data_IF_635343396637
#
_entry.id   IF_635343396637
#
_cell.length_a   1.000
_cell.length_b   1.000
_cell.length_c   1.000
_cell.angle_alpha   90.00
_cell.angle_beta   90.00
_cell.angle_gamma   90.00
#
_symmetry.space_group_name_H-M   'P 1'
#
loop_
_entity.id
_entity.type
_entity.pdbx_description
1 polymer ?
#
# COMPACT_ATOMS: atom_id res chain seq x y z
N UNK A 1 12.41 5.86 -3.48
CA UNK A 1 11.07 4.72 -3.81
C UNK A 1 11.35 3.44 -4.49
N UNK A 2 11.85 2.22 -3.95
CA UNK A 2 12.05 1.60 -5.31
C UNK A 2 11.05 0.25 -5.46
N UNK A 3 10.81 -0.49 -6.43
CA UNK A 3 10.12 -0.95 -6.69
C UNK A 3 10.65 -2.49 -6.12
N UNK A 4 9.22 -2.70 -5.87
CA UNK A 4 8.66 -4.36 -4.82
C UNK A 4 7.78 -4.59 -5.17
N UNK A 5 8.09 -6.11 -4.78
CA UNK A 5 6.72 -7.14 -5.19
C UNK A 5 6.36 -7.51 -3.62
N UNK A 6 5.61 -7.41 -3.27
CA UNK A 6 4.63 -8.10 -2.55
C UNK A 6 3.92 -9.00 -2.33
N UNK A 7 4.42 -10.51 -1.87
CA UNK A 7 3.74 -11.56 -2.37
C UNK A 7 3.46 -12.63 -1.27
N UNK A 8 2.01 -12.86 -0.78
CA UNK A 8 1.38 -14.18 -0.46
C UNK A 8 1.88 -15.54 -0.49
N UNK A 9 1.86 -16.73 0.20
CA UNK A 9 2.07 -18.13 0.30
C UNK A 9 0.85 -18.80 -0.13
N UNK A 10 0.08 -19.51 -1.04
CA UNK A 10 -0.79 -20.33 -1.46
C UNK A 10 -1.32 -20.67 -0.08
N UNK A 11 -2.34 -20.14 0.15
CA UNK A 11 -3.46 -20.33 1.56
C UNK A 11 -2.83 -19.92 2.84
N UNK A 12 -1.69 -18.72 2.59
CA UNK A 12 -1.38 -18.33 4.09
C UNK A 12 -1.88 -16.98 3.55
N UNK A 13 -2.61 -16.59 5.48
CA UNK A 13 -2.67 -15.18 5.28
C UNK A 13 -1.59 -13.96 5.53
N UNK A 14 -1.42 -12.74 5.08
CA UNK A 14 -0.69 -11.87 5.12
C UNK A 14 -1.39 -10.94 6.52
N UNK A 15 -0.45 -10.98 7.77
CA UNK A 15 -0.74 -9.73 9.11
C UNK A 15 0.17 -8.51 8.50
N UNK A 16 0.09 -7.65 8.23
CA UNK A 16 0.45 -6.76 8.04
C UNK A 16 0.93 -5.50 9.14
N UNK A 17 1.29 -4.57 9.34
CA UNK A 17 1.71 -3.41 10.24
C UNK A 17 1.93 -2.59 9.37
N UNK A 18 0.97 -1.60 8.85
CA UNK A 18 1.82 -0.64 7.46
C UNK A 18 1.87 0.66 8.61
N UNK A 19 3.19 1.51 8.13
CA UNK A 19 3.31 2.98 8.58
C UNK A 19 3.38 3.94 7.26
N UNK A 20 2.60 5.10 6.87
CA UNK A 20 2.74 5.55 5.92
C UNK A 20 2.90 6.54 6.57
N UNK A 21 3.77 7.85 6.08
CA UNK A 21 4.02 9.11 6.14
C UNK A 21 4.13 9.83 4.56
N UNK A 22 3.35 11.40 4.80
CA UNK A 22 2.46 11.45 5.21
C UNK A 22 1.18 10.55 5.88
N UNK A 23 0.43 10.59 6.67
CA UNK A 23 -0.50 9.60 7.15
C UNK A 23 -1.72 9.48 5.86
N UNK A 24 -2.45 8.58 5.66
CA UNK A 24 -3.69 7.96 4.65
C UNK A 24 -4.40 9.40 5.20
N UNK A 25 -5.07 9.84 4.51
CA UNK A 25 -6.39 9.83 4.47
C UNK A 25 -8.04 9.45 4.72
N UNK A 26 -8.13 8.38 4.06
CA UNK A 26 -9.01 7.44 3.70
C UNK A 26 -9.47 7.65 2.22
N UNK A 27 -9.21 9.11 1.53
CA UNK A 27 -9.69 9.46 0.93
C UNK A 27 -8.86 8.36 -0.97
N UNK A 28 -7.81 7.95 -1.03
CA UNK A 28 -6.51 7.50 -1.34
C UNK A 28 -7.65 6.64 -2.33
N UNK A 29 -7.06 5.98 -3.32
CA UNK A 29 -7.31 5.04 -4.39
C UNK A 29 -6.11 4.71 -4.71
N UNK A 30 -5.84 3.74 -4.93
CA UNK A 30 -4.46 3.15 -5.48
C UNK A 30 -4.74 3.55 -6.96
N UNK A 31 -3.53 4.10 -7.50
CA UNK A 31 -3.29 4.67 -8.98
C UNK A 31 -3.34 3.41 -9.84
N UNK A 32 -3.11 3.68 -11.07
CA UNK A 32 -2.42 2.94 -12.23
C UNK A 32 -0.74 2.35 -11.60
N UNK A 33 -0.16 3.36 -10.82
CA UNK A 33 1.45 2.55 -9.71
C UNK A 33 1.19 2.04 -8.80
N UNK A 34 0.06 1.68 -8.10
CA UNK A 34 -0.38 1.11 -7.56
C UNK A 34 0.26 1.73 -6.14
N UNK A 35 0.34 3.32 -5.82
CA UNK A 35 0.42 3.86 -4.81
C UNK A 35 -0.58 4.81 -4.63
N UNK A 36 -0.55 5.27 -3.42
CA UNK A 36 -1.53 5.84 -1.91
C UNK A 36 -1.03 7.41 -2.73
N UNK A 37 -1.96 8.38 -3.54
CA UNK A 37 -1.27 9.54 -4.07
C UNK A 37 -2.07 10.59 -2.95
N UNK A 38 -1.31 11.38 -2.87
CA UNK A 38 -1.67 12.65 -1.66
C UNK A 38 -2.53 13.09 -2.27
N UNK A 39 -3.91 13.06 -1.81
CA UNK A 39 -5.38 13.60 -2.43
C UNK A 39 -5.16 15.08 -1.33
N UNK A 40 -4.97 16.23 -2.08
CA UNK A 40 -5.27 17.49 -1.44
C UNK A 40 -6.93 17.52 -0.85
#
# INVERSE_FOLDING_TARGET
HDEHYLRAYKGADMVMACVFNPPLTGAEVHDEDGVYPIVE
#
